data_IF_067408441300
#
_entry.id   IF_067408441300
#
_cell.length_a   1.000
_cell.length_b   1.000
_cell.length_c   1.000
_cell.angle_alpha   90.00
_cell.angle_beta   90.00
_cell.angle_gamma   90.00
#
_symmetry.space_group_name_H-M   'P 1'
#
loop_
_entity.id
_entity.type
_entity.pdbx_description
1 polymer ?
#
# COMPACT_ATOMS: atom_id res chain seq x y z
N UNK A 1 -13.73 -16.57 -7.83
CA UNK A 1 -12.61 -15.87 -7.84
C UNK A 1 -12.79 -15.33 -9.51
N UNK A 2 -12.56 -13.96 -9.92
CA UNK A 2 -12.74 -13.95 -10.87
C UNK A 2 -11.26 -12.95 -11.30
N UNK A 3 -10.56 -12.74 -12.99
CA UNK A 3 -9.60 -12.44 -13.05
C UNK A 3 -9.83 -11.34 -14.00
N UNK A 4 -9.65 -10.52 -14.64
CA UNK A 4 -9.95 -9.59 -15.38
C UNK A 4 -8.98 -9.07 -15.87
N UNK A 5 -8.37 -8.82 -17.47
CA UNK A 5 -7.46 -7.89 -17.63
C UNK A 5 -7.91 -6.22 -17.61
N UNK A 6 -7.45 -5.39 -17.49
CA UNK A 6 -7.39 -3.81 -17.37
C UNK A 6 -6.03 -3.83 -18.60
N UNK A 7 -6.77 -2.54 -19.14
CA UNK A 7 -6.07 -1.63 -19.87
C UNK A 7 -5.92 -0.14 -19.63
N UNK A 8 -5.17 0.48 -19.20
CA UNK A 8 -5.48 1.79 -18.86
C UNK A 8 -4.64 2.86 -17.59
N UNK A 9 -4.78 4.19 -18.40
CA UNK A 9 -3.97 5.08 -17.72
C UNK A 9 -3.99 4.91 -16.07
N UNK A 10 -2.78 5.11 -15.41
CA UNK A 10 -2.72 5.49 -14.00
C UNK A 10 -3.40 6.90 -13.90
N UNK A 11 -4.59 7.48 -13.35
CA UNK A 11 -4.95 9.20 -13.25
C UNK A 11 -4.51 9.52 -11.75
N UNK A 12 -4.28 8.72 -10.94
CA UNK A 12 -3.93 8.48 -9.16
C UNK A 12 -3.40 7.81 -8.91
N UNK A 13 -2.47 7.74 -7.73
CA UNK A 13 -1.64 6.76 -6.86
C UNK A 13 -1.71 7.72 -5.20
N UNK A 14 -2.46 6.50 -4.69
CA UNK A 14 -2.45 6.68 -3.12
C UNK A 14 -1.22 5.48 -2.54
N UNK A 15 -0.38 6.17 -1.55
CA UNK A 15 -0.40 7.29 -0.87
C UNK A 15 0.28 8.62 -2.20
N UNK A 16 -0.16 9.88 -2.05
CA UNK A 16 0.26 10.83 -2.63
C UNK A 16 1.21 11.89 -1.85
N UNK A 17 1.47 11.65 -1.00
CA UNK A 17 2.15 12.37 0.09
C UNK A 17 2.45 12.03 1.37
N UNK A 18 3.49 12.03 2.01
CA UNK A 18 3.89 11.43 3.22
C UNK A 18 3.06 11.11 4.24
N UNK A 19 2.54 12.23 4.32
CA UNK A 19 1.54 12.57 5.43
C UNK A 19 -0.12 11.35 5.50
N UNK A 20 0.22 10.97 3.51
CA UNK A 20 -1.07 10.02 2.99
C UNK A 20 -0.51 8.56 3.36
N UNK A 21 0.93 8.20 3.71
CA UNK A 21 1.23 6.96 3.64
C UNK A 21 0.99 5.99 4.69
N UNK A 22 1.32 6.82 6.10
CA UNK A 22 0.64 6.59 7.48
C UNK A 22 -0.68 5.70 6.79
N UNK A 23 -1.88 6.60 6.33
CA UNK A 23 -2.89 6.28 6.46
C UNK A 23 -3.46 5.10 5.44
N UNK A 24 -2.38 4.85 4.67
CA UNK A 24 -2.39 4.00 3.60
C UNK A 24 -0.78 2.61 4.09
N UNK A 25 -1.06 2.83 5.54
CA UNK A 25 -0.48 1.57 6.03
C UNK A 25 -1.70 0.51 6.85
N UNK A 26 -1.01 -0.64 7.05
CA UNK A 26 -1.92 -1.64 7.82
C UNK A 26 -1.24 -2.51 9.09
N UNK A 27 -1.29 -2.02 10.07
CA UNK A 27 -0.44 -2.38 11.38
C UNK A 27 -0.74 -4.01 11.31
N UNK A 28 -0.12 -4.71 11.66
CA UNK A 28 -0.53 -6.53 12.25
C UNK A 28 0.03 -6.49 13.20
N UNK A 29 -0.25 -6.78 14.32
CA UNK A 29 -0.08 -7.33 15.62
C UNK A 29 1.24 -8.78 14.99
N UNK A 30 2.20 -9.01 14.98
CA UNK A 30 2.68 -10.45 15.12
C UNK A 30 2.65 -11.68 16.12
N UNK A 31 1.84 -10.78 17.19
CA UNK A 31 2.07 -11.72 18.47
C UNK A 31 0.05 -12.47 18.39
N UNK A 32 -0.64 -11.68 18.16
CA UNK A 32 -2.06 -11.81 18.12
C UNK A 32 -2.81 -11.87 17.10
N UNK A 33 -1.88 -10.98 15.82
CA UNK A 33 -2.70 -11.15 14.40
C UNK A 33 -3.65 -9.60 14.58
N UNK A 34 -4.08 -8.85 15.48
CA UNK A 34 -4.88 -8.06 15.78
C UNK A 34 -4.68 -6.82 14.76
N UNK A 35 -5.32 -6.65 13.59
CA UNK A 35 -4.84 -5.51 13.03
C UNK A 35 -5.68 -3.79 12.96
N UNK A 36 -4.54 -3.16 13.05
CA UNK A 36 -5.18 -1.43 13.19
C UNK A 36 -4.79 -0.83 12.20
N UNK A 37 -5.12 0.34 11.85
CA UNK A 37 -4.82 1.56 10.84
C UNK A 37 -4.19 2.35 11.75
N UNK A 38 -3.04 3.23 10.66
CA UNK A 38 -2.14 4.16 11.78
C UNK A 38 -3.37 5.28 11.40
N UNK A 39 -3.25 6.15 12.63
CA UNK A 39 -4.31 6.84 12.41
C UNK A 39 -3.30 8.41 12.72
N UNK A 40 -2.22 8.65 13.61
CA UNK A 40 -1.07 9.45 14.11
C UNK A 40 0.42 8.60 13.61
N UNK A 41 1.27 9.56 14.01
CA UNK A 41 2.74 8.66 13.63
C UNK A 41 3.15 8.19 15.00
N UNK A 42 2.41 7.95 15.78
CA UNK A 42 2.53 7.42 16.89
C UNK A 42 2.12 6.17 16.92
N UNK A 43 2.56 4.77 17.10
CA UNK A 43 2.31 3.35 16.83
C UNK A 43 1.10 2.87 18.06
N UNK A 44 0.30 2.62 17.19
CA UNK A 44 -0.56 2.43 18.67
C UNK A 44 -0.33 0.79 19.41
N UNK A 45 -0.62 0.93 20.66
CA UNK A 45 -0.45 -0.14 21.67
C UNK A 45 -1.43 -1.27 20.84
N UNK A 46 -0.81 -2.53 21.20
CA UNK A 46 -1.87 -3.16 20.73
C UNK A 46 -2.45 -3.87 21.76
N UNK A 47 -3.83 -3.95 21.70
CA UNK A 47 -4.38 -4.96 23.13
C UNK A 47 -3.93 -6.40 24.14
N UNK A 48 -3.32 -6.56 23.15
CA UNK A 48 -2.62 -7.56 23.87
C UNK A 48 -1.48 -7.38 24.79
N UNK A 49 -1.11 -6.15 24.34
CA UNK A 49 0.05 -5.66 25.90
C UNK A 49 1.66 -6.10 25.19
N UNK A 50 1.51 -7.09 24.21
CA UNK A 50 3.21 -7.40 23.77
C UNK A 50 3.33 -6.40 22.59
N UNK A 51 3.46 -5.54 22.76
CA UNK A 51 3.74 -4.27 22.23
C UNK A 51 4.96 -4.18 21.03
N UNK A 52 5.90 -4.77 20.87
CA UNK A 52 6.68 -4.43 20.13
C UNK A 52 7.37 -4.84 18.84
N UNK A 53 6.31 -5.77 18.22
CA UNK A 53 6.17 -6.59 17.04
C UNK A 53 5.14 -6.35 15.62
N UNK A 54 5.28 -5.26 15.43
CA UNK A 54 4.01 -5.27 14.07
C UNK A 54 4.42 -5.12 13.07
N UNK A 55 3.73 -5.79 12.19
CA UNK A 55 4.16 -6.01 10.80
C UNK A 55 2.96 -4.88 9.73
N UNK A 56 4.16 -4.13 9.56
CA UNK A 56 3.82 -3.00 8.05
C UNK A 56 3.34 -3.50 6.88
N UNK A 57 1.88 -3.68 6.49
CA UNK A 57 1.37 -3.85 5.17
C UNK A 57 0.85 -2.70 4.40
N UNK A 58 1.54 -2.41 2.98
CA UNK A 58 1.02 -1.53 2.02
C UNK A 58 -0.28 -1.59 1.92
N UNK A 59 -1.11 -0.85 2.16
CA UNK A 59 -2.86 -0.76 1.22
C UNK A 59 -2.80 0.33 0.45
N UNK A 60 -1.71 0.41 -0.76
CA UNK A 60 -1.84 1.32 -1.71
C UNK A 60 -2.38 0.98 -3.15
N UNK A 61 -3.78 2.25 -3.61
CA UNK A 61 -3.97 1.85 -4.46
C UNK A 61 -3.93 3.13 -5.78
N UNK A 62 -4.26 2.29 -6.48
CA UNK A 62 -4.63 2.89 -8.20
C UNK A 62 -5.43 3.83 -7.99
N UNK A 63 -5.94 4.37 -8.92
CA UNK A 63 -7.05 4.76 -9.67
C UNK A 63 -6.21 4.67 -11.63
N UNK A 64 -6.89 3.73 -11.97
CA UNK A 64 -7.21 3.60 -13.42
C UNK A 64 -8.45 4.24 -14.24
N UNK A 65 -7.72 4.99 -15.50
CA UNK A 65 -8.82 4.92 -16.48
C UNK A 65 -8.53 4.75 -17.74
N UNK A 66 -9.92 4.83 -18.25
CA UNK A 66 -9.92 4.26 -20.04
C UNK A 66 -11.26 5.21 -20.77
N UNK A 67 -11.69 4.65 -21.70
CA UNK A 67 -12.75 5.57 -22.34
C UNK A 67 -14.00 5.16 -21.31
N UNK A 68 -14.09 3.70 -20.74
CA UNK A 68 -15.29 3.11 -20.24
C UNK A 68 -15.62 3.70 -18.94
N UNK A 69 -13.97 4.59 -18.19
CA UNK A 69 -14.55 4.97 -17.08
C UNK A 69 -13.54 5.21 -16.05
N UNK A 70 -13.82 4.87 -14.75
CA UNK A 70 -12.46 4.89 -13.88
C UNK A 70 -12.71 3.81 -12.70
N UNK A 71 -11.57 3.22 -12.41
CA UNK A 71 -11.84 2.24 -11.59
C UNK A 71 -10.49 2.07 -10.30
N UNK A 72 -10.82 2.08 -9.13
CA UNK A 72 -10.08 2.20 -8.02
C UNK A 72 -9.64 0.26 -7.65
N UNK A 73 -8.15 0.55 -7.54
CA UNK A 73 -7.80 -0.62 -7.28
C UNK A 73 -6.48 -0.62 -6.23
N UNK A 74 -6.76 -1.94 -5.27
CA UNK A 74 -5.61 -2.13 -4.34
C UNK A 74 -4.55 -2.96 -5.36
N UNK A 75 -3.52 -2.41 -4.71
CA UNK A 75 -1.69 -2.94 -5.03
C UNK A 75 -1.44 -3.58 -4.20
N UNK A 76 -1.17 -5.20 -4.79
CA UNK A 76 -0.17 -6.20 -3.87
C UNK A 76 0.86 -5.40 -3.51
N UNK A 77 1.70 -6.14 -2.69
CA UNK A 77 3.31 -5.83 -2.48
C UNK A 77 4.14 -6.30 -3.45
N UNK A 78 3.68 -7.00 -4.35
CA UNK A 78 4.65 -7.60 -5.58
C UNK A 78 3.72 -6.62 -6.60
N UNK A 79 3.09 -6.06 -6.56
CA UNK A 79 2.83 -4.81 -7.73
C UNK A 79 3.06 -3.77 -7.31
N UNK A 80 3.34 -3.55 -6.37
CA UNK A 80 3.73 -2.01 -5.73
C UNK A 80 5.43 -2.19 -6.77
N UNK A 81 5.97 -3.21 -5.62
CA UNK A 81 7.43 -3.08 -6.86
C UNK A 81 7.51 -3.26 -7.97
N UNK A 82 6.66 -4.11 -8.78
CA UNK A 82 6.66 -4.20 -10.21
C UNK A 82 7.09 -2.63 -10.77
N UNK A 83 5.51 -1.68 -10.14
CA UNK A 83 5.08 -0.40 -10.69
C UNK A 83 6.10 0.69 -10.25
N UNK A 84 6.60 0.32 -9.25
CA UNK A 84 7.53 1.77 -8.50
C UNK A 84 9.00 1.13 -9.13
N UNK A 85 9.32 0.29 -9.86
CA UNK A 85 10.66 -0.30 -10.01
C UNK A 85 11.33 -0.50 -9.06
N UNK A 86 13.35 -0.36 -8.89
CA UNK A 86 14.28 -0.23 -8.06
C UNK A 86 13.93 -0.17 -7.02
N UNK A 87 13.45 1.09 -6.74
CA UNK A 87 13.32 2.21 -5.96
C UNK A 87 12.69 1.20 -4.41
N UNK A 88 12.06 0.53 -4.73
CA UNK A 88 10.85 -0.08 -4.13
C UNK A 88 11.53 -1.37 -3.55
N UNK A 89 12.24 -2.05 -4.50
CA UNK A 89 13.24 -3.65 -4.02
C UNK A 89 12.52 -3.88 -2.72
N UNK A 90 13.32 -2.49 -2.02
CA UNK A 90 13.47 -3.14 -0.39
C UNK A 90 12.24 -2.69 0.29
N UNK A 91 10.74 -2.53 -0.34
CA UNK A 91 9.76 -1.77 0.31
C UNK A 91 9.45 -2.41 1.55
N UNK A 92 9.70 -3.67 2.19
CA UNK A 92 9.27 -4.16 3.71
C UNK A 92 10.37 -3.65 3.92
N UNK A 93 11.81 -3.11 3.89
CA UNK A 93 12.85 -2.72 4.67
C UNK A 93 12.16 -1.35 5.21
N UNK A 94 12.15 -0.54 3.99
CA UNK A 94 11.49 0.75 4.38
C UNK A 94 10.45 1.10 5.14
N UNK A 95 9.25 0.14 4.95
CA UNK A 95 8.00 -0.02 6.00
C UNK A 95 8.57 -0.38 7.33
N UNK A 96 9.21 -1.29 7.76
CA UNK A 96 9.92 -1.60 8.89
C UNK A 96 10.66 -0.21 9.72
N UNK A 97 11.30 0.49 8.90
CA UNK A 97 11.83 1.62 9.18
C UNK A 97 11.14 2.63 9.47
N UNK A 98 9.91 3.25 8.92
CA UNK A 98 8.52 3.80 9.47
C UNK A 98 7.95 3.31 10.87
N UNK A 99 7.67 2.33 11.21
CA UNK A 99 7.11 1.82 12.17
C UNK A 99 8.15 1.46 13.34
N UNK A 100 9.73 1.54 13.20
CA UNK A 100 10.32 1.73 14.27
C UNK A 100 10.43 2.29 15.18
N UNK A 101 10.39 1.69 16.63
CA UNK A 101 10.66 2.71 17.65
C UNK A 101 11.49 3.47 17.35
N UNK A 102 12.93 2.75 17.39
CA UNK A 102 14.22 3.73 17.32
C UNK A 102 14.63 4.14 15.93
N UNK A 103 14.21 4.22 15.07
CA UNK A 103 14.39 4.95 14.00
C UNK A 103 14.04 6.19 14.11
N UNK A 104 14.70 7.30 14.40
CA UNK A 104 14.67 8.58 14.15
C UNK A 104 13.44 9.44 13.64
N UNK A 105 13.05 10.55 14.03
CA UNK A 105 11.78 11.30 13.20
C UNK A 105 12.42 11.52 11.74
N UNK A 106 13.16 12.28 11.42
CA UNK A 106 13.92 12.53 10.25
C UNK A 106 14.64 11.11 9.33
N UNK A 107 14.68 10.33 9.70
CA UNK A 107 15.01 9.04 8.84
C UNK A 107 13.19 8.29 8.25
N UNK A 108 12.65 8.42 9.42
CA UNK A 108 11.81 8.04 8.90
C UNK A 108 10.98 9.15 8.02
N UNK A 109 10.68 10.40 7.91
CA UNK A 109 10.51 11.43 7.20
C UNK A 109 10.73 11.35 5.43
N UNK A 110 12.28 11.17 5.47
CA UNK A 110 13.25 10.67 4.46
C UNK A 110 12.38 9.63 3.84
N UNK A 111 12.74 8.46 4.42
CA UNK A 111 11.70 7.37 4.20
C UNK A 111 10.42 7.07 3.65
N UNK A 112 9.48 7.90 4.00
CA UNK A 112 8.17 8.22 3.70
C UNK A 112 8.61 9.09 2.40
N UNK A 113 9.07 10.12 2.34
CA UNK A 113 9.31 11.10 0.65
C UNK A 113 9.82 10.17 0.01
N UNK A 114 10.97 9.43 -0.12
CA UNK A 114 11.21 7.88 -0.55
C UNK A 114 10.04 7.12 -1.45
N UNK A 115 9.24 6.81 -0.45
CA UNK A 115 8.42 5.72 -0.68
C UNK A 115 7.24 6.46 -1.78
N UNK A 116 6.74 7.95 -1.41
CA UNK A 116 5.68 8.37 -1.73
C UNK A 116 5.92 9.11 -3.18
N UNK A 117 7.75 9.18 -3.68
CA UNK A 117 8.28 10.07 -4.66
C UNK A 117 7.87 8.67 -5.61
N UNK A 118 8.83 7.44 -5.16
CA UNK A 118 8.44 6.50 -6.07
C UNK A 118 7.45 5.99 -6.77
N UNK A 119 6.74 5.88 -5.70
CA UNK A 119 4.97 5.84 -6.01
C UNK A 119 4.20 6.59 -6.97
N UNK A 120 4.73 7.76 -6.70
CA UNK A 120 3.86 8.92 -7.29
C UNK A 120 4.20 8.84 -9.22
N UNK A 121 5.51 8.48 -9.06
CA UNK A 121 6.39 7.59 -10.79
C UNK A 121 5.36 7.25 -11.19
N UNK A 122 4.31 6.41 -10.77
CA UNK A 122 3.51 5.27 -11.60
C UNK A 122 2.17 6.29 -12.31
N UNK A 123 2.02 7.21 -11.87
CA UNK A 123 0.89 8.28 -11.99
C UNK A 123 1.34 9.52 -13.84
N UNK A 124 0.52 8.89 -14.26
CA UNK A 124 0.17 8.98 -16.02
C UNK A 124 0.61 7.99 -16.59
N UNK A 125 1.27 7.00 -16.36
CA UNK A 125 1.40 6.00 -16.90
C UNK A 125 0.55 5.09 -17.96
N UNK A 126 0.52 3.82 -18.27
CA UNK A 126 -0.20 2.97 -18.54
C UNK A 126 0.29 1.97 -18.21
N UNK A 127 -1.37 1.18 -17.91
CA UNK A 127 -0.71 -0.04 -16.88
C UNK A 127 -1.54 -1.13 -18.18
N UNK A 128 -1.64 -2.42 -18.48
CA UNK A 128 -1.58 -3.06 -18.73
C UNK A 128 -1.51 -4.36 -17.27
N UNK A 129 -2.59 -4.91 -16.89
CA UNK A 129 -2.65 -5.72 -15.68
C UNK A 129 -3.83 -6.81 -15.41
N UNK A 130 -3.52 -8.02 -14.83
CA UNK A 130 -4.45 -8.90 -14.61
C UNK A 130 -5.05 -8.23 -13.15
N UNK A 131 -6.30 -8.10 -13.03
CA UNK A 131 -7.02 -7.83 -11.81
C UNK A 131 -7.84 -9.01 -11.09
N UNK A 132 -7.20 -9.34 -10.00
CA UNK A 132 -7.91 -9.76 -9.05
C UNK A 132 -9.14 -9.71 -8.61
N UNK A 133 -10.29 -10.32 -9.22
CA UNK A 133 -11.67 -9.65 -8.54
C UNK A 133 -12.09 -10.65 -7.17
N UNK A 134 -12.02 -10.26 -5.96
CA UNK A 134 -12.14 -11.12 -5.27
C UNK A 134 -13.88 -10.17 -4.32
N UNK A 135 -14.87 -10.88 -4.10
CA UNK A 135 -16.12 -11.10 -3.72
C UNK A 135 -15.91 -11.38 -2.42
N UNK A 136 -16.06 -10.05 -1.20
CA UNK A 136 -16.02 -10.36 0.26
C UNK A 136 -17.23 -10.91 0.15
N UNK A 137 -17.91 -12.11 1.03
CA UNK A 137 -18.75 -12.97 1.50
C UNK A 137 -19.48 -11.70 2.68
N UNK A 138 -18.97 -11.05 3.29
CA UNK A 138 -19.19 -10.35 4.70
C UNK A 138 -19.29 -8.70 4.12
N UNK A 139 -19.01 -8.44 2.89
CA UNK A 139 -19.03 -7.06 2.59
C UNK A 139 -19.54 -6.88 1.30
N UNK A 140 -20.25 -5.98 0.56
CA UNK A 140 -20.92 -5.41 -0.96
C UNK A 140 -19.64 -4.69 -2.07
N UNK A 141 -18.29 -5.37 -1.07
CA UNK A 141 -17.30 -4.53 -1.71
C UNK A 141 -16.32 -5.68 -2.58
N UNK A 142 -15.92 -5.36 -3.68
CA UNK A 142 -15.05 -5.88 -4.83
C UNK A 142 -13.70 -5.74 -4.29
N UNK A 143 -12.67 -6.33 -3.43
CA UNK A 143 -11.27 -5.97 -3.72
C UNK A 143 -10.41 -6.50 -5.00
N UNK A 144 -9.96 -5.52 -5.79
CA UNK A 144 -9.39 -5.66 -6.77
C UNK A 144 -8.29 -5.33 -7.07
N UNK A 145 -7.37 -6.53 -7.01
CA UNK A 145 -6.19 -6.47 -6.60
C UNK A 145 -4.77 -6.83 -7.75
N UNK A 146 -3.81 -5.72 -8.47
CA UNK A 146 -3.04 -5.57 -9.14
C UNK A 146 -1.79 -6.92 -9.18
N UNK A 147 -2.28 -7.45 -10.00
CA UNK A 147 -1.32 -8.87 -10.05
C UNK A 147 0.14 -8.58 -11.00
N UNK A 148 0.99 -8.44 -10.67
CA UNK A 148 2.11 -8.03 -11.44
C UNK A 148 2.63 -8.91 -11.75
N UNK A 149 3.19 -10.05 -12.96
CA UNK A 149 3.89 -10.89 -13.29
C UNK A 149 5.34 -10.83 -12.87
#
# INVERSE_FOLDING_TARGET
MCRLRVCGRVVRARPNSPRSLFRCLLLVCRSCGTSSRIKSPTLPMCPCGKSTHFLALPMFYLVLADLSGRVCVLVSSRGIRALAGPDMSSLRRQLRLLVSATASPQTKRATARSITAAWSRCVSSWIDATLLVKRSPTKSTVSISLLAK
#
